data_IF_979350809766
#
_entry.id   IF_979350809766
#
_cell.length_a   1.000
_cell.length_b   1.000
_cell.length_c   1.000
_cell.angle_alpha   90.00
_cell.angle_beta   90.00
_cell.angle_gamma   90.00
#
_symmetry.space_group_name_H-M   'P 1'
#
loop_
_entity.id
_entity.type
_entity.pdbx_description
1 polymer ?
#
# COMPACT_ATOMS: atom_id res chain seq x y z
N UNK A 1 7.86 -0.43 -4.18
CA UNK A 1 6.86 -0.71 -4.08
C UNK A 1 5.55 -0.11 -4.96
N UNK A 2 5.88 1.01 -5.78
CA UNK A 2 4.90 1.17 -6.55
C UNK A 2 4.93 -0.25 -7.80
N UNK A 3 5.46 -0.93 -8.35
CA UNK A 3 5.37 -1.68 -9.36
C UNK A 3 3.90 -2.89 -8.50
N UNK A 4 4.30 -3.14 -7.09
CA UNK A 4 3.83 -3.58 -6.53
C UNK A 4 1.87 -3.22 -6.57
N UNK A 5 1.82 -2.10 -6.51
CA UNK A 5 0.57 -1.13 -5.97
C UNK A 5 -0.20 -1.18 -7.63
N UNK A 6 0.72 -0.76 -8.57
CA UNK A 6 0.46 -1.07 -9.54
C UNK A 6 -0.20 -2.53 -10.17
N UNK A 7 0.17 -3.48 -9.57
CA UNK A 7 -0.24 -4.86 -10.23
C UNK A 7 -1.30 -5.36 -9.32
N UNK A 8 -1.54 -4.59 -8.54
CA UNK A 8 -2.95 -4.89 -7.69
C UNK A 8 -4.26 -4.20 -8.29
N UNK A 9 -3.26 -2.66 -8.93
CA UNK A 9 -4.48 -1.78 -9.51
C UNK A 9 -4.95 -2.69 -10.54
N UNK A 10 -3.85 -3.07 -12.00
CA UNK A 10 -4.27 -4.08 -12.70
C UNK A 10 -5.38 -5.23 -12.39
N UNK A 11 -4.62 -5.73 -11.40
CA UNK A 11 -6.07 -7.20 -10.71
C UNK A 11 -7.25 -6.37 -10.36
N UNK A 12 -7.09 -5.16 -10.15
CA UNK A 12 -8.52 -4.61 -9.46
C UNK A 12 -9.42 -4.06 -11.13
N UNK A 13 -8.58 -3.49 -12.15
CA UNK A 13 -9.28 -3.19 -13.38
C UNK A 13 -10.05 -4.54 -14.32
N UNK A 14 -8.87 -5.75 -14.17
CA UNK A 14 -9.71 -7.10 -14.68
C UNK A 14 -10.24 -7.71 -14.05
N UNK A 15 -10.96 -7.74 -12.50
CA UNK A 15 -11.70 -8.17 -11.95
C UNK A 15 -11.18 -9.29 -11.16
N UNK A 16 -9.95 -9.60 -10.91
CA UNK A 16 -9.58 -10.50 -10.07
C UNK A 16 -9.24 -10.71 -8.66
N UNK A 17 -9.62 -9.37 -8.51
CA UNK A 17 -9.91 -8.91 -6.62
C UNK A 17 -11.35 -9.45 -6.66
N UNK A 18 -11.63 -10.20 -6.23
CA UNK A 18 -13.26 -10.36 -5.76
C UNK A 18 -14.10 -9.26 -5.35
N UNK A 19 -14.74 -8.34 -6.24
CA UNK A 19 -15.86 -7.48 -6.35
C UNK A 19 -16.71 -7.38 -4.79
N UNK A 20 -16.43 -8.18 -4.20
CA UNK A 20 -16.72 -8.32 -2.88
C UNK A 20 -17.51 -7.19 -1.83
N UNK A 21 -16.58 -6.28 -2.24
CA UNK A 21 -16.72 -5.11 -0.86
C UNK A 21 -16.13 -3.78 -1.65
N UNK A 22 -16.50 -3.49 -3.15
CA UNK A 22 -16.66 -2.09 -3.67
C UNK A 22 -17.84 -1.28 -3.28
N UNK A 23 -18.10 -1.14 -2.18
CA UNK A 23 -19.84 -0.16 -1.83
C UNK A 23 -19.27 1.02 -2.19
N UNK A 24 -19.00 1.33 -3.50
CA UNK A 24 -19.04 2.60 -4.38
C UNK A 24 -18.58 2.62 -5.72
N UNK A 25 -18.47 3.65 -6.38
CA UNK A 25 -18.01 4.16 -8.10
C UNK A 25 -16.69 3.46 -8.43
N UNK A 26 -16.73 2.18 -9.14
CA UNK A 26 -15.24 2.11 -9.83
C UNK A 26 -14.19 3.06 -9.73
N UNK A 27 -13.06 2.68 -9.60
CA UNK A 27 -11.80 3.93 -9.89
C UNK A 27 -12.06 3.58 -11.39
N UNK A 28 -12.16 4.79 -12.25
CA UNK A 28 -11.21 5.05 -13.59
C UNK A 28 -10.19 4.30 -13.52
N UNK A 29 -10.26 3.65 -14.62
CA UNK A 29 -8.46 2.81 -15.02
C UNK A 29 -7.46 3.73 -15.16
N UNK A 30 -8.01 4.67 -15.72
CA UNK A 30 -6.66 6.28 -15.65
C UNK A 30 -6.02 6.45 -14.64
N UNK A 31 -6.95 6.67 -13.98
CA UNK A 31 -6.72 6.94 -12.35
C UNK A 31 -5.88 6.18 -11.51
N UNK A 32 -5.93 4.73 -11.53
CA UNK A 32 -4.92 3.76 -10.96
C UNK A 32 -3.62 3.87 -10.89
N UNK A 33 -2.93 4.47 -11.91
CA UNK A 33 -1.50 4.54 -11.66
C UNK A 33 -1.21 5.97 -10.92
N UNK A 34 -1.70 6.86 -10.66
CA UNK A 34 -1.75 8.00 -9.94
C UNK A 34 -2.17 7.51 -8.65
N UNK A 35 -3.23 6.76 -8.20
CA UNK A 35 -3.13 6.38 -7.10
C UNK A 35 -2.25 4.97 -6.46
N UNK A 36 -2.01 4.28 -7.24
CA UNK A 36 -0.39 3.47 -7.09
C UNK A 36 0.70 4.22 -7.05
N UNK A 37 0.93 5.15 -7.31
CA UNK A 37 2.05 6.04 -7.29
C UNK A 37 2.06 7.04 -5.84
N UNK A 38 0.98 7.24 -5.18
CA UNK A 38 0.64 8.22 -4.10
C UNK A 38 0.44 7.26 -3.40
N UNK A 39 -0.10 5.87 -2.99
CA UNK A 39 -0.24 4.53 -2.12
C UNK A 39 1.22 4.05 -2.00
N UNK A 40 2.20 3.94 -2.71
CA UNK A 40 3.70 3.71 -2.73
C UNK A 40 4.55 5.11 -2.13
N UNK A 41 4.35 5.65 -2.71
CA UNK A 41 4.92 6.83 -1.87
C UNK A 41 4.51 7.46 -0.81
N UNK A 42 3.30 7.07 0.00
CA UNK A 42 3.01 7.49 1.35
C UNK A 42 3.62 6.21 2.22
N UNK A 43 3.57 4.67 1.58
CA UNK A 43 4.30 3.51 2.29
C UNK A 43 5.94 3.66 2.19
N UNK A 44 6.39 4.01 1.23
CA UNK A 44 7.91 4.79 1.36
C UNK A 44 8.48 5.43 2.18
N UNK A 45 7.53 6.83 2.20
CA UNK A 45 7.83 7.29 3.48
C UNK A 45 7.90 6.91 4.79
N UNK A 46 6.81 6.12 4.91
CA UNK A 46 6.30 5.50 6.32
C UNK A 46 7.30 4.41 6.54
N UNK A 47 7.77 3.67 5.60
CA UNK A 47 9.11 2.72 5.91
C UNK A 47 10.34 3.14 6.35
N UNK A 48 10.72 4.43 5.81
CA UNK A 48 11.95 5.41 5.74
C UNK A 48 11.66 6.01 7.13
N UNK A 49 10.48 6.35 7.87
CA UNK A 49 10.68 7.23 8.91
C UNK A 49 10.73 5.83 9.94
N UNK A 50 10.10 4.54 10.06
CA UNK A 50 10.15 3.48 10.90
C UNK A 50 11.91 3.07 10.86
N UNK A 51 12.37 2.67 9.79
CA UNK A 51 13.73 2.55 9.69
C UNK A 51 14.68 3.53 10.18
N UNK A 52 14.57 4.50 10.09
CA UNK A 52 15.34 6.10 10.76
C UNK A 52 15.26 5.90 12.29
N UNK A 53 13.96 5.52 12.48
CA UNK A 53 13.47 5.91 14.37
C UNK A 53 14.68 5.06 14.89
N UNK A 54 14.92 3.85 14.36
CA UNK A 54 14.94 2.64 14.33
C UNK A 54 16.84 2.76 14.73
N UNK A 55 17.09 3.01 13.71
CA UNK A 55 19.08 2.92 13.21
C UNK A 55 19.27 4.17 13.15
N UNK A 56 18.51 5.33 12.59
CA UNK A 56 19.20 6.93 12.67
C UNK A 56 20.33 6.81 11.32
N UNK A 57 21.38 7.22 11.27
CA UNK A 57 21.84 7.69 10.44
C UNK A 57 22.64 6.56 9.96
N UNK A 58 22.77 5.44 10.49
CA UNK A 58 23.52 3.78 10.22
C UNK A 58 22.22 3.28 9.02
N UNK A 59 21.36 3.74 8.69
CA UNK A 59 19.97 3.16 8.12
C UNK A 59 20.43 2.62 6.80
N UNK A 60 20.27 1.48 6.49
CA UNK A 60 20.09 1.74 4.47
C UNK A 60 19.37 0.88 3.76
N UNK A 61 18.84 0.70 2.77
CA UNK A 61 17.97 0.17 2.26
C UNK A 61 17.49 -1.04 2.55
N UNK A 62 18.04 -2.22 2.94
CA UNK A 62 17.92 -3.24 3.57
C UNK A 62 17.74 -3.19 4.42
N UNK A 63 17.68 -2.47 5.65
CA UNK A 63 17.14 -2.41 6.52
C UNK A 63 15.30 -1.94 6.57
N UNK A 64 15.17 -1.18 5.49
CA UNK A 64 13.84 -1.06 5.57
C UNK A 64 12.84 -1.83 4.56
N UNK A 65 13.58 -2.92 4.94
CA UNK A 65 12.35 -4.12 3.94
C UNK A 65 11.84 -4.86 5.52
N UNK A 66 12.45 -4.87 6.16
CA UNK A 66 11.77 -5.68 7.55
C UNK A 66 10.55 -4.69 8.12
N UNK A 67 10.37 -3.14 7.46
CA UNK A 67 9.35 -2.28 8.46
C UNK A 67 8.10 -2.28 7.42
N UNK A 68 8.50 -3.17 6.00
CA UNK A 68 7.22 -3.13 5.04
C UNK A 68 6.23 -3.13 5.78
N UNK A 69 6.24 -4.57 6.34
CA UNK A 69 4.54 -4.90 6.74
C UNK A 69 3.86 -3.84 8.02
N UNK A 70 4.93 -3.55 8.97
CA UNK A 70 4.44 -2.20 10.24
C UNK A 70 4.08 -1.15 9.37
N UNK A 71 4.51 -1.08 8.15
CA UNK A 71 4.10 0.45 7.99
C UNK A 71 2.91 0.72 6.83
N UNK A 72 2.72 -0.49 6.44
CA UNK A 72 1.62 -0.76 6.09
C UNK A 72 0.32 -0.86 6.68
N UNK A 73 0.65 -1.68 7.45
CA UNK A 73 -0.76 -2.05 8.69
C UNK A 73 -1.01 -0.31 9.29
N UNK A 74 0.50 0.18 9.48
CA UNK A 74 -0.01 1.57 10.23
C UNK A 74 -0.79 2.55 9.24
N UNK A 75 -0.44 2.36 7.79
CA UNK A 75 -1.32 3.40 6.76
C UNK A 75 -2.05 2.86 6.15
N UNK A 76 -2.51 1.55 6.25
CA UNK A 76 -3.83 1.12 5.08
C UNK A 76 -4.42 -0.05 6.18
N UNK A 77 -3.89 -0.31 7.08
CA UNK A 77 -4.80 -2.00 8.19
C UNK A 77 -6.08 -1.17 8.21
N UNK A 78 -5.91 -0.20 9.24
CA UNK A 78 -7.46 0.20 10.52
C UNK A 78 -8.38 1.04 8.96
N UNK A 79 -8.05 1.43 7.87
CA UNK A 79 -8.97 1.87 7.11
C UNK A 79 -9.55 0.87 5.99
N UNK A 80 -8.46 0.34 5.67
CA UNK A 80 -8.69 -1.50 4.91
C UNK A 80 -9.91 -2.01 5.39
N UNK A 81 -9.28 -2.61 6.71
CA UNK A 81 -10.41 -3.37 7.71
C UNK A 81 -11.28 -2.77 7.53
N UNK A 82 -11.84 -1.51 7.71
CA UNK A 82 -13.60 -1.00 7.85
C UNK A 82 -14.26 -1.43 6.85
N UNK A 83 -13.92 -1.52 5.56
CA UNK A 83 -14.35 -1.75 4.17
C UNK A 83 -13.99 -3.16 3.53
N UNK A 84 -13.18 -4.08 4.24
CA UNK A 84 -12.68 -5.13 3.58
C UNK A 84 -13.35 -6.30 4.55
N UNK A 85 -13.94 -7.15 4.49
CA UNK A 85 -14.59 -8.10 5.11
C UNK A 85 -13.78 -9.36 5.75
N UNK A 86 -12.19 -8.92 5.15
CA UNK A 86 -11.17 -9.60 5.91
C UNK A 86 -10.48 -8.84 6.10
N UNK A 87 -9.34 -9.66 7.45
CA UNK A 87 -7.67 -8.89 7.38
C UNK A 87 -6.80 -8.66 6.75
N UNK A 88 -6.50 -7.30 6.77
CA UNK A 88 -5.63 -6.72 5.86
C UNK A 88 -3.89 -6.56 6.77
#
# INVERSE_FOLDING_TARGET
MTGTFLAWGKSYVEGGLDEGDAQGEKIPEHRVPLLAAAGASILTRAVSHIAFEKLGRGVITGDMVGEIGSAYAAKFGEQGEKGWKGRL
#
